data_IF_521660040985
#
_entry.id   IF_521660040985
#
_cell.length_a   1.000
_cell.length_b   1.000
_cell.length_c   1.000
_cell.angle_alpha   90.00
_cell.angle_beta   90.00
_cell.angle_gamma   90.00
#
_symmetry.space_group_name_H-M   'P 1'
#
loop_
_entity.id
_entity.type
_entity.pdbx_description
1 polymer ?
2 non-polymer ?
3 non-polymer ?
4 water ?
#
# COMPACT_ATOMS: atom_id res chain seq x y z
N UNK A 4 20.12 -5.03 -7.81
CA UNK A 4 19.61 -6.14 -6.96
C UNK A 4 18.89 -5.64 -5.73
N UNK A 5 17.84 -6.36 -5.38
CA UNK A 5 17.18 -6.25 -4.08
C UNK A 5 18.08 -6.71 -2.91
N UNK A 6 18.94 -7.68 -3.18
CA UNK A 6 19.92 -8.14 -2.20
C UNK A 6 20.78 -6.95 -1.67
N UNK A 7 21.23 -6.10 -2.61
CA UNK A 7 22.10 -4.94 -2.36
C UNK A 7 21.37 -3.59 -2.35
N UNK A 8 20.05 -3.59 -2.14
CA UNK A 8 19.27 -2.35 -2.16
C UNK A 8 19.45 -1.43 -0.92
N UNK A 9 20.00 -0.26 -1.15
CA UNK A 9 20.49 0.61 -0.10
C UNK A 9 19.50 1.63 0.42
N UNK A 10 18.35 1.79 -0.22
CA UNK A 10 17.40 2.88 0.13
C UNK A 10 16.42 2.56 1.31
N UNK A 11 16.29 1.29 1.68
CA UNK A 11 15.49 0.90 2.86
C UNK A 11 16.10 1.43 4.15
N UNK A 12 15.25 1.95 5.05
CA UNK A 12 15.74 2.54 6.27
C UNK A 12 15.45 1.72 7.49
N UNK A 13 14.66 0.65 7.37
CA UNK A 13 14.15 -0.07 8.54
C UNK A 13 14.30 -1.56 8.31
N UNK A 14 14.44 -2.32 9.39
CA UNK A 14 14.48 -3.77 9.32
C UNK A 14 13.08 -4.35 9.42
N UNK A 15 12.74 -5.25 8.49
CA UNK A 15 11.46 -5.82 8.41
C UNK A 15 11.25 -6.79 9.55
N UNK A 16 10.01 -6.85 10.04
CA UNK A 16 9.59 -7.84 11.01
C UNK A 16 9.13 -9.14 10.32
N UNK A 17 9.06 -9.14 9.01
CA UNK A 17 8.64 -10.32 8.27
C UNK A 17 9.62 -10.59 7.17
N UNK A 18 10.90 -10.85 7.53
CA UNK A 18 11.90 -11.13 6.47
C UNK A 18 11.59 -12.35 5.59
N UNK A 19 10.79 -13.30 6.07
CA UNK A 19 10.42 -14.46 5.28
C UNK A 19 9.00 -14.34 4.74
N UNK A 20 8.59 -13.13 4.37
CA UNK A 20 7.24 -12.86 3.82
C UNK A 20 6.74 -13.98 2.89
N UNK A 21 5.56 -14.50 3.20
CA UNK A 21 4.91 -15.51 2.36
C UNK A 21 4.16 -14.79 1.22
N UNK A 22 4.77 -14.73 0.04
CA UNK A 22 4.17 -13.99 -1.09
C UNK A 22 2.77 -14.44 -1.38
N UNK A 23 2.51 -15.76 -1.30
CA UNK A 23 1.17 -16.26 -1.63
C UNK A 23 0.11 -15.80 -0.68
N UNK A 24 0.43 -15.60 0.58
CA UNK A 24 -0.55 -15.10 1.53
C UNK A 24 -0.62 -13.58 1.45
N UNK A 25 0.44 -12.92 1.02
CA UNK A 25 0.41 -11.46 0.92
C UNK A 25 -0.37 -10.95 -0.32
N UNK A 26 -0.50 -11.80 -1.34
CA UNK A 26 -1.14 -11.41 -2.65
C UNK A 26 -2.61 -11.09 -2.42
N UNK A 27 -3.18 -10.41 -3.39
CA UNK A 27 -4.51 -9.87 -3.23
C UNK A 27 -4.50 -8.38 -3.42
N UNK A 28 -5.62 -7.78 -3.02
CA UNK A 28 -5.88 -6.36 -3.23
C UNK A 28 -5.80 -5.65 -1.90
N UNK A 29 -5.20 -4.47 -1.95
CA UNK A 29 -4.83 -3.70 -0.77
C UNK A 29 -5.09 -2.25 -1.05
N UNK A 30 -5.68 -1.56 -0.06
CA UNK A 30 -5.95 -0.16 -0.22
C UNK A 30 -5.07 0.65 0.69
N UNK A 31 -4.47 1.71 0.15
CA UNK A 31 -3.54 2.50 0.94
C UNK A 31 -4.31 3.56 1.69
N UNK A 32 -4.19 3.51 3.02
CA UNK A 32 -4.93 4.40 3.88
C UNK A 32 -4.16 5.68 4.21
N UNK A 33 -2.84 5.60 4.37
CA UNK A 33 -2.05 6.72 4.86
C UNK A 33 -0.57 6.48 4.62
N UNK A 34 0.21 7.54 4.50
CA UNK A 34 1.66 7.36 4.39
C UNK A 34 2.41 8.64 4.73
N UNK A 35 3.73 8.56 4.73
CA UNK A 35 4.59 9.68 5.12
C UNK A 35 4.93 10.66 3.99
N UNK A 36 4.45 10.41 2.76
CA UNK A 36 4.75 11.25 1.63
C UNK A 36 3.66 12.26 1.20
N UNK A 37 3.95 13.55 1.27
CA UNK A 37 2.99 14.53 0.86
C UNK A 37 2.69 14.40 -0.64
N UNK A 38 3.69 14.06 -1.44
CA UNK A 38 3.48 14.01 -2.90
C UNK A 38 2.52 12.89 -3.28
N UNK A 39 2.51 11.81 -2.52
CA UNK A 39 1.56 10.75 -2.82
C UNK A 39 0.12 11.04 -2.44
N UNK A 40 -0.14 12.09 -1.68
CA UNK A 40 -1.51 12.52 -1.41
C UNK A 40 -2.34 12.89 -2.62
N UNK A 41 -1.72 13.31 -3.71
CA UNK A 41 -2.31 13.49 -5.03
C UNK A 41 -3.06 12.27 -5.57
N UNK A 42 -2.66 11.09 -5.16
CA UNK A 42 -3.20 9.88 -5.80
C UNK A 42 -4.10 9.21 -4.75
N UNK A 43 -5.40 9.45 -4.84
CA UNK A 43 -6.33 9.07 -3.75
C UNK A 43 -6.82 7.63 -3.87
N UNK A 44 -7.00 7.00 -2.70
CA UNK A 44 -7.59 5.68 -2.56
C UNK A 44 -6.92 4.68 -3.49
N UNK A 45 -5.59 4.64 -3.39
CA UNK A 45 -4.75 3.77 -4.24
C UNK A 45 -5.00 2.30 -3.88
N UNK A 46 -5.32 1.48 -4.86
CA UNK A 46 -5.50 0.02 -4.69
C UNK A 46 -4.49 -0.75 -5.56
N UNK A 47 -3.67 -1.56 -4.90
CA UNK A 47 -2.66 -2.44 -5.51
C UNK A 47 -3.24 -3.82 -5.46
N UNK A 48 -3.32 -4.46 -6.62
CA UNK A 48 -3.76 -5.85 -6.72
C UNK A 48 -2.57 -6.69 -7.19
N UNK A 49 -1.98 -7.48 -6.27
CA UNK A 49 -0.89 -8.43 -6.60
C UNK A 49 -1.54 -9.74 -6.96
N UNK A 50 -1.17 -10.35 -8.08
CA UNK A 50 -1.84 -11.56 -8.58
C UNK A 50 -0.85 -12.51 -9.22
N UNK A 51 -1.20 -13.78 -9.19
CA UNK A 51 -0.48 -14.84 -9.87
C UNK A 51 1.00 -14.84 -9.40
N UNK A 52 1.94 -15.06 -10.31
CA UNK A 52 3.32 -15.17 -9.90
C UNK A 52 3.95 -13.84 -9.70
N UNK A 53 3.60 -12.88 -10.53
CA UNK A 53 4.28 -11.58 -10.51
C UNK A 53 3.57 -10.39 -11.15
N UNK A 54 2.25 -10.42 -11.24
CA UNK A 54 1.46 -9.36 -11.82
C UNK A 54 1.07 -8.34 -10.72
N UNK A 55 1.01 -7.09 -11.14
CA UNK A 55 0.50 -6.00 -10.32
C UNK A 55 -0.39 -5.05 -11.14
N UNK A 56 -1.58 -4.75 -10.62
CA UNK A 56 -2.41 -3.73 -11.22
C UNK A 56 -2.68 -2.72 -10.12
N UNK A 57 -2.38 -1.47 -10.41
CA UNK A 57 -2.58 -0.39 -9.47
C UNK A 57 -3.54 0.65 -10.00
N UNK A 58 -4.48 1.08 -9.15
CA UNK A 58 -5.59 1.99 -9.54
C UNK A 58 -5.75 3.12 -8.53
N UNK A 59 -5.91 4.33 -9.03
CA UNK A 59 -6.16 5.52 -8.17
C UNK A 59 -6.92 6.60 -8.89
N UNK A 60 -7.33 7.63 -8.15
CA UNK A 60 -7.98 8.78 -8.74
C UNK A 60 -7.31 10.04 -8.21
N UNK A 61 -7.80 11.17 -8.67
CA UNK A 61 -7.53 12.49 -8.02
C UNK A 61 -8.50 12.78 -6.82
N UNK A 62 -8.28 13.93 -6.18
CA UNK A 62 -9.01 14.30 -4.95
C UNK A 62 -10.54 14.44 -5.05
N UNK A 63 -11.06 14.68 -6.26
CA UNK A 63 -12.53 14.76 -6.52
C UNK A 63 -13.07 13.45 -7.21
N UNK A 64 -12.33 12.34 -7.11
CA UNK A 64 -12.72 11.07 -7.80
C UNK A 64 -12.67 11.14 -9.32
N UNK A 65 -12.12 12.24 -9.88
CA UNK A 65 -11.91 12.36 -11.36
C UNK A 65 -10.57 11.69 -11.83
N UNK A 66 -10.45 11.48 -13.15
CA UNK A 66 -9.20 10.99 -13.72
C UNK A 66 -8.76 9.68 -13.05
N UNK A 67 -9.67 8.71 -13.04
CA UNK A 67 -9.38 7.34 -12.64
C UNK A 67 -8.19 6.75 -13.49
N UNK A 68 -7.16 6.21 -12.86
CA UNK A 68 -5.94 5.78 -13.55
C UNK A 68 -5.62 4.39 -13.15
N UNK A 69 -5.22 3.59 -14.12
CA UNK A 69 -4.67 2.27 -13.88
C UNK A 69 -3.30 2.14 -14.46
N UNK A 70 -2.40 1.58 -13.68
CA UNK A 70 -1.08 1.23 -14.18
C UNK A 70 -0.77 -0.20 -13.84
N UNK A 71 -0.01 -0.85 -14.73
CA UNK A 71 0.24 -2.28 -14.65
C UNK A 71 1.71 -2.51 -14.68
N UNK A 72 2.15 -3.41 -13.82
CA UNK A 72 3.58 -3.77 -13.76
C UNK A 72 3.85 -5.19 -13.34
N UNK A 73 5.13 -5.46 -13.17
CA UNK A 73 5.62 -6.76 -12.81
C UNK A 73 6.39 -6.65 -11.49
N UNK A 74 6.17 -7.59 -10.59
CA UNK A 74 6.89 -7.62 -9.34
C UNK A 74 7.97 -8.67 -9.27
N UNK A 75 8.89 -8.54 -8.31
CA UNK A 75 9.87 -9.59 -8.02
C UNK A 75 10.08 -9.58 -6.51
N UNK A 76 9.81 -10.69 -5.84
CA UNK A 76 9.86 -10.66 -4.36
C UNK A 76 11.06 -11.48 -3.91
N UNK A 77 11.77 -11.02 -2.90
CA UNK A 77 12.77 -11.81 -2.15
C UNK A 77 12.55 -11.60 -0.72
N UNK A 78 11.92 -12.58 -0.04
CA UNK A 78 11.37 -12.32 1.28
C UNK A 78 10.45 -11.11 1.29
N UNK A 79 10.65 -10.23 2.28
CA UNK A 79 9.92 -8.97 2.41
C UNK A 79 10.16 -7.92 1.29
N UNK A 80 11.24 -8.05 0.55
CA UNK A 80 11.64 -7.05 -0.46
C UNK A 80 11.00 -7.36 -1.74
N UNK A 81 10.50 -6.33 -2.42
CA UNK A 81 9.98 -6.49 -3.76
C UNK A 81 10.25 -5.28 -4.59
N UNK A 82 10.47 -5.49 -5.89
CA UNK A 82 10.49 -4.40 -6.86
C UNK A 82 9.23 -4.45 -7.66
N UNK A 83 8.77 -3.27 -8.07
CA UNK A 83 7.78 -3.14 -9.11
C UNK A 83 8.40 -2.43 -10.29
N UNK A 84 8.20 -2.98 -11.47
CA UNK A 84 8.60 -2.38 -12.71
C UNK A 84 7.26 -2.12 -13.42
N UNK A 85 6.83 -0.87 -13.43
CA UNK A 85 5.68 -0.47 -14.19
C UNK A 85 6.01 -0.31 -15.67
N UNK A 86 5.04 -0.17 -16.50
CA UNK A 86 5.28 -0.17 -17.91
C UNK A 86 5.91 1.23 -18.14
N UNK A 87 5.98 1.75 -19.35
CA UNK A 87 6.31 3.16 -19.47
C UNK A 87 5.50 4.00 -18.49
N UNK A 88 4.25 3.64 -18.39
CA UNK A 88 3.20 4.39 -17.77
C UNK A 88 3.26 4.06 -16.28
N UNK A 89 3.58 5.06 -15.48
CA UNK A 89 3.76 4.88 -14.03
C UNK A 89 5.21 4.69 -13.63
N UNK A 90 6.13 4.98 -14.55
CA UNK A 90 7.57 4.85 -14.29
C UNK A 90 7.99 5.52 -12.94
N UNK A 91 7.35 6.64 -12.56
CA UNK A 91 7.64 7.43 -11.34
C UNK A 91 7.40 6.57 -10.10
N UNK A 92 6.66 5.49 -10.28
CA UNK A 92 6.34 4.57 -9.22
C UNK A 92 7.12 3.27 -9.22
N UNK A 93 7.89 2.98 -10.26
CA UNK A 93 8.79 1.85 -10.29
C UNK A 93 9.90 2.07 -9.26
N UNK A 94 10.08 1.11 -8.36
CA UNK A 94 11.04 1.26 -7.27
C UNK A 94 11.21 -0.07 -6.52
N UNK A 95 12.20 -0.14 -5.62
CA UNK A 95 12.15 -1.14 -4.59
C UNK A 95 11.28 -0.73 -3.40
N UNK A 96 10.69 -1.76 -2.80
CA UNK A 96 9.76 -1.71 -1.70
C UNK A 96 10.05 -2.87 -0.75
N UNK A 97 9.51 -2.75 0.44
CA UNK A 97 9.78 -3.72 1.51
C UNK A 97 8.60 -3.72 2.44
N UNK A 98 8.02 -4.90 2.62
CA UNK A 98 6.99 -5.10 3.66
C UNK A 98 7.73 -5.17 4.99
N UNK A 99 7.46 -4.16 5.82
CA UNK A 99 8.02 -4.02 7.16
C UNK A 99 7.23 -4.85 8.22
N UNK A 100 5.94 -5.02 8.02
CA UNK A 100 5.07 -5.73 8.95
C UNK A 100 3.72 -6.01 8.28
N UNK A 101 3.09 -7.12 8.63
CA UNK A 101 1.76 -7.51 8.12
C UNK A 101 1.30 -8.64 8.97
N UNK A 102 0.00 -8.70 9.17
CA UNK A 102 -0.64 -9.94 9.59
C UNK A 102 -1.27 -10.75 8.41
N UNK A 103 -0.96 -10.35 7.17
CA UNK A 103 -1.47 -10.96 5.91
C UNK A 103 -2.96 -10.75 5.67
N UNK A 104 -3.77 -10.99 6.69
CA UNK A 104 -5.21 -11.01 6.53
C UNK A 104 -5.85 -9.65 6.53
N UNK A 105 -5.24 -8.67 7.22
CA UNK A 105 -5.89 -7.38 7.37
C UNK A 105 -5.06 -6.19 6.94
N UNK A 106 -3.79 -6.13 7.36
CA UNK A 106 -3.04 -4.91 7.14
C UNK A 106 -1.55 -5.16 6.80
N UNK A 107 -0.89 -4.16 6.21
CA UNK A 107 0.54 -4.19 6.03
C UNK A 107 1.11 -2.79 6.13
N UNK A 108 2.34 -2.74 6.62
CA UNK A 108 3.18 -1.55 6.61
C UNK A 108 4.34 -1.82 5.68
N UNK A 109 4.54 -0.88 4.77
CA UNK A 109 5.41 -1.01 3.60
C UNK A 109 6.25 0.29 3.48
N UNK A 110 7.51 0.10 3.13
CA UNK A 110 8.48 1.16 2.91
C UNK A 110 8.91 1.01 1.44
N UNK A 111 9.13 2.13 0.79
CA UNK A 111 9.74 2.07 -0.50
C UNK A 111 10.25 3.39 -1.00
N UNK A 112 10.88 3.34 -2.17
CA UNK A 112 11.65 4.44 -2.65
C UNK A 112 11.22 5.00 -4.02
N UNK A 113 9.91 5.27 -4.26
CA UNK A 113 9.55 5.77 -5.60
C UNK A 113 9.94 7.24 -5.79
N UNK A 114 10.34 7.61 -7.00
CA UNK A 114 10.56 9.01 -7.35
C UNK A 114 9.31 9.85 -7.02
N UNK A 115 8.13 9.27 -7.18
CA UNK A 115 6.90 9.99 -6.93
C UNK A 115 6.69 10.37 -5.46
N UNK A 116 7.35 9.68 -4.52
CA UNK A 116 7.27 10.03 -3.12
C UNK A 116 8.52 10.84 -2.73
N UNK A 117 9.20 11.48 -3.68
CA UNK A 117 10.49 12.17 -3.40
C UNK A 117 11.48 11.20 -2.74
N UNK A 118 11.43 9.95 -3.17
CA UNK A 118 12.46 8.95 -2.88
C UNK A 118 12.18 8.03 -1.73
N UNK A 119 11.12 8.32 -0.94
CA UNK A 119 10.95 7.53 0.30
C UNK A 119 9.56 7.69 0.87
N UNK A 120 8.96 6.55 1.23
CA UNK A 120 7.68 6.57 1.87
C UNK A 120 7.51 5.37 2.75
N UNK A 121 6.80 5.54 3.86
CA UNK A 121 6.26 4.43 4.62
C UNK A 121 4.74 4.59 4.58
N UNK A 122 4.03 3.54 4.26
CA UNK A 122 2.60 3.59 4.21
C UNK A 122 1.89 2.42 4.83
N UNK A 123 0.61 2.62 5.13
CA UNK A 123 -0.19 1.63 5.79
C UNK A 123 -1.25 1.23 4.79
N UNK A 124 -1.41 -0.05 4.56
CA UNK A 124 -2.44 -0.59 3.64
C UNK A 124 -3.34 -1.59 4.35
N UNK A 125 -4.62 -1.57 3.95
CA UNK A 125 -5.64 -2.51 4.46
C UNK A 125 -6.12 -3.44 3.33
N UNK A 126 -6.45 -4.67 3.67
CA UNK A 126 -6.82 -5.62 2.62
C UNK A 126 -8.17 -5.17 2.07
N UNK A 127 -8.31 -5.20 0.77
CA UNK A 127 -9.53 -4.83 0.08
C UNK A 127 -10.11 -6.17 -0.40
N UNK A 128 -11.30 -6.54 0.06
CA UNK A 128 -11.94 -7.81 -0.37
C UNK A 128 -13.44 -7.61 -0.37
N UNK A 129 -14.10 -8.23 -1.32
CA UNK A 129 -15.57 -8.26 -1.36
C UNK A 129 -16.17 -8.98 -0.20
N UNK A 130 -15.37 -9.76 0.53
CA UNK A 130 -15.82 -10.34 1.77
C UNK A 130 -16.17 -9.26 2.83
N UNK A 131 -15.50 -8.11 2.79
CA UNK A 131 -15.71 -7.04 3.79
C UNK A 131 -16.29 -5.81 3.18
N UNK A 132 -16.32 -5.74 1.87
CA UNK A 132 -16.67 -4.48 1.19
C UNK A 132 -17.96 -4.70 0.52
N UNK A 133 -19.04 -4.11 1.04
CA UNK A 133 -20.32 -4.17 0.37
C UNK A 133 -20.65 -2.81 -0.16
N UNK A 134 -20.53 -2.67 -1.45
CA UNK A 134 -20.91 -1.43 -2.09
C UNK A 134 -22.43 -1.31 -2.03
N UNK A 135 -22.88 -0.07 -1.94
CA UNK A 135 -24.30 0.22 -1.84
C UNK A 135 -24.79 1.17 -2.99
N UNK A 136 -26.11 1.13 -3.19
CA UNK A 136 -26.82 2.25 -3.78
C UNK A 136 -26.37 3.50 -3.00
N UNK A 137 -25.98 4.52 -3.74
CA UNK A 137 -25.78 5.86 -3.17
C UNK A 137 -24.70 6.13 -2.13
N UNK A 138 -23.65 5.29 -2.03
CA UNK A 138 -22.49 5.58 -1.16
C UNK A 138 -21.46 6.48 -1.89
N UNK A 139 -21.61 7.80 -1.81
CA UNK A 139 -20.62 8.71 -2.47
C UNK A 139 -19.18 8.44 -1.96
N UNK A 140 -19.05 8.27 -0.65
CA UNK A 140 -17.76 8.03 -0.03
C UNK A 140 -17.58 6.51 0.28
N UNK A 141 -17.45 5.73 -0.80
CA UNK A 141 -17.51 4.26 -0.80
C UNK A 141 -16.22 3.69 -0.26
N UNK A 142 -15.12 3.98 -0.98
CA UNK A 142 -13.80 3.57 -0.59
C UNK A 142 -13.44 4.20 0.74
N UNK A 143 -13.81 5.46 0.94
CA UNK A 143 -13.35 6.24 2.10
C UNK A 143 -13.83 5.62 3.42
N UNK A 144 -15.08 5.19 3.43
CA UNK A 144 -15.69 4.62 4.66
C UNK A 144 -15.18 3.23 4.94
N UNK A 145 -15.00 2.46 3.87
CA UNK A 145 -14.33 1.18 3.97
C UNK A 145 -12.99 1.31 4.67
N UNK A 146 -12.15 2.20 4.14
CA UNK A 146 -10.78 2.34 4.61
C UNK A 146 -10.71 2.74 6.10
N UNK A 147 -11.44 3.78 6.46
CA UNK A 147 -11.51 4.24 7.86
C UNK A 147 -12.01 3.12 8.79
N UNK A 148 -13.06 2.41 8.39
CA UNK A 148 -13.54 1.29 9.22
C UNK A 148 -12.51 0.20 9.35
N UNK A 149 -11.83 -0.14 8.26
CA UNK A 149 -10.84 -1.18 8.36
C UNK A 149 -9.63 -0.74 9.17
N UNK A 150 -9.19 0.52 9.01
CA UNK A 150 -8.18 1.09 9.88
C UNK A 150 -8.59 0.99 11.33
N UNK A 151 -9.81 1.41 11.60
CA UNK A 151 -10.27 1.41 12.96
C UNK A 151 -10.38 -0.02 13.53
N UNK A 152 -10.83 -1.00 12.73
CA UNK A 152 -10.87 -2.37 13.30
C UNK A 152 -9.50 -2.91 13.66
N UNK A 153 -8.48 -2.50 12.93
CA UNK A 153 -7.12 -3.03 13.13
C UNK A 153 -6.18 -2.03 13.74
N UNK A 154 -6.73 -1.01 14.40
CA UNK A 154 -5.92 0.13 14.87
C UNK A 154 -4.86 -0.23 15.93
N UNK A 155 -5.15 -1.11 16.88
CA UNK A 155 -4.12 -1.45 17.90
C UNK A 155 -2.89 -2.09 17.25
N UNK A 156 -3.13 -3.12 16.44
CA UNK A 156 -2.03 -3.81 15.75
C UNK A 156 -1.23 -2.85 14.83
N UNK A 157 -1.94 -2.05 14.04
CA UNK A 157 -1.28 -1.06 13.19
C UNK A 157 -0.44 -0.12 14.08
N UNK A 158 -1.00 0.43 15.15
CA UNK A 158 -0.22 1.34 16.00
C UNK A 158 0.98 0.64 16.63
N UNK A 159 0.80 -0.57 17.12
CA UNK A 159 1.95 -1.25 17.72
C UNK A 159 3.12 -1.40 16.73
N UNK A 160 2.83 -1.84 15.51
CA UNK A 160 3.90 -2.04 14.52
C UNK A 160 4.53 -0.69 14.12
N UNK A 161 3.71 0.31 13.88
CA UNK A 161 4.23 1.63 13.50
C UNK A 161 5.18 2.18 14.56
N UNK A 162 4.81 1.98 15.83
CA UNK A 162 5.57 2.49 16.98
C UNK A 162 6.94 1.83 16.94
N UNK A 163 6.97 0.59 16.53
CA UNK A 163 8.21 -0.13 16.34
C UNK A 163 9.11 0.55 15.31
N UNK A 164 8.55 1.27 14.34
CA UNK A 164 9.37 2.02 13.39
C UNK A 164 9.41 3.53 13.67
N UNK A 165 9.21 3.89 14.94
CA UNK A 165 9.18 5.32 15.39
C UNK A 165 8.19 6.18 14.64
N UNK A 166 7.01 5.66 14.42
CA UNK A 166 5.93 6.38 13.78
C UNK A 166 4.67 6.21 14.63
N UNK A 167 3.69 7.05 14.38
CA UNK A 167 2.36 6.97 14.92
C UNK A 167 1.40 7.25 13.74
N UNK A 168 0.22 6.64 13.77
CA UNK A 168 -0.71 6.69 12.60
C UNK A 168 -1.16 8.15 12.37
N UNK A 169 -1.37 8.89 13.47
CA UNK A 169 -1.82 10.27 13.41
C UNK A 169 -0.74 11.20 12.82
N UNK A 170 0.50 10.73 12.62
CA UNK A 170 1.51 11.54 11.92
C UNK A 170 1.56 11.34 10.39
N UNK A 171 0.75 10.38 9.91
CA UNK A 171 0.74 10.05 8.51
C UNK A 171 -0.27 10.95 7.82
N UNK A 172 -0.02 11.21 6.57
CA UNK A 172 -1.00 11.87 5.73
C UNK A 172 -2.06 10.81 5.41
N UNK A 173 -3.32 11.19 5.51
CA UNK A 173 -4.43 10.33 5.07
C UNK A 173 -4.51 10.37 3.57
N UNK A 174 -4.53 9.22 2.91
CA UNK A 174 -4.53 9.25 1.46
C UNK A 174 -5.78 8.61 0.88
N UNK A 175 -6.79 8.31 1.70
CA UNK A 175 -8.10 7.94 1.18
C UNK A 175 -9.15 8.64 2.06
X LIG B 1 10.79 13.78 2.32
X LIG B 1 10.88 13.06 1.34
X LIG B 1 10.94 14.97 2.27
X LIG B 1 10.58 13.18 3.67
X LIG B 1 9.21 12.59 3.85
X LIG B 1 9.59 12.15 5.18
X LIG B 1 8.18 13.74 3.84
X LIG B 1 7.39 13.78 2.55
X LIG B 1 7.70 13.00 1.63
X LIG B 1 6.45 14.60 2.40
X LIG B 1 8.77 11.46 2.88
X LIG B 1 9.19 11.25 1.69
X LIG B 1 7.87 10.69 3.29
X LIG C 1 -12.73 -9.78 -6.00
X LIG C 1 -12.48 -10.58 -7.17
X LIG C 1 -13.19 -10.71 -4.91
X LIG C 1 -12.75 -12.04 -5.21
X LIG C 1 -12.73 -10.15 -3.56
X LIG C 1 -11.63 -10.92 -3.04
X LIG D 1 2.07 -7.78 15.50
X LIG D 1 1.44 -6.53 15.95
X LIG D 1 3.54 -7.69 14.99
X LIG D 1 3.69 -7.49 13.55
X LIG D 1 4.28 -8.99 15.35
X LIG D 1 5.70 -8.78 15.36
#
# INVERSE_FOLDING_TARGET
>A
ATDTLANEDCFRHESLVPNLDYERFRGSWIIAAGTSEALTQYKCWIDRFSYDDALVSKYTDSQGKNRTTIRGRTKFEGNKFTIDYNDKGKAFSAPYSVLATDYENYAIVEGCPAAANGHVIYVQLRMTLRRFHPKLGDKEMLQHYTLDQVNQNKKAIEEDLKHFNLKYEDLHSTCH
>B hetero
1 CIT C1 O1 O2 C2 C3 O7 C4 C5 O3 O4 C6 O5 O6
>C hetero
1 GOL C1 O1 C2 O2 C3 O3
>D hetero
1 GOL C1 O1 C2 O2 C3 O3
#
